data_IF_854985326371
#
_entry.id   IF_854985326371
#
_cell.length_a   1.000
_cell.length_b   1.000
_cell.length_c   1.000
_cell.angle_alpha   90.00
_cell.angle_beta   90.00
_cell.angle_gamma   90.00
#
_symmetry.space_group_name_H-M   'P 1'
#
loop_
_entity.id
_entity.type
_entity.pdbx_description
1 polymer ?
#
# COMPACT_ATOMS: atom_id res chain seq x y z
N UNK A 1 70.53 10.49 20.52
CA UNK A 1 70.95 10.15 19.17
C UNK A 1 69.60 9.89 18.16
N UNK A 2 69.28 9.77 17.53
CA UNK A 2 68.73 9.14 16.23
C UNK A 2 67.20 9.02 16.22
N UNK A 3 66.08 8.77 15.49
CA UNK A 3 65.50 10.26 14.28
C UNK A 3 64.41 9.78 13.92
N UNK A 4 63.64 10.49 13.52
CA UNK A 4 62.70 10.21 12.77
C UNK A 4 61.92 9.66 12.10
N UNK A 5 60.35 9.37 11.90
CA UNK A 5 59.67 8.79 11.07
C UNK A 5 58.50 9.78 11.14
N UNK A 6 57.44 10.58 10.73
CA UNK A 6 56.81 11.50 9.96
C UNK A 6 56.02 10.35 8.79
N UNK A 7 54.93 10.89 8.82
CA UNK A 7 53.63 11.06 7.95
C UNK A 7 52.95 9.51 7.64
N UNK A 8 52.03 9.73 7.07
CA UNK A 8 51.14 10.85 6.26
C UNK A 8 49.86 9.95 6.25
N UNK A 9 48.94 11.43 6.17
CA UNK A 9 47.14 11.55 6.31
C UNK A 9 47.00 10.89 4.77
N UNK A 10 46.29 9.72 5.11
CA UNK A 10 45.21 9.22 3.43
C UNK A 10 43.53 9.34 4.24
N UNK A 11 43.59 10.44 3.88
CA UNK A 11 41.43 11.12 3.67
C UNK A 11 41.52 10.30 2.49
N UNK A 12 40.06 9.44 2.42
CA UNK A 12 39.77 9.02 1.04
C UNK A 12 38.60 9.87 0.94
N UNK A 13 38.71 10.18 0.16
CA UNK A 13 37.74 10.83 -0.78
C UNK A 13 36.33 10.35 -1.33
N UNK A 14 35.39 10.31 -0.20
CA UNK A 14 34.28 9.83 -1.07
C UNK A 14 34.02 10.52 -2.49
N UNK A 15 34.30 10.18 -3.40
CA UNK A 15 33.66 10.33 -5.07
C UNK A 15 32.55 9.89 -5.20
N UNK A 16 31.71 11.25 -4.87
CA UNK A 16 30.33 10.93 -5.26
C UNK A 16 30.27 10.97 -6.89
N UNK A 17 29.59 9.34 -7.13
CA UNK A 17 29.72 8.86 -8.90
C UNK A 17 27.80 9.10 -8.46
N UNK A 18 27.39 10.71 -9.37
CA UNK A 18 25.84 10.45 -9.54
C UNK A 18 25.78 9.25 -10.97
N UNK A 19 25.61 8.63 -10.44
CA UNK A 19 24.69 7.75 -11.36
C UNK A 19 23.60 7.21 -10.43
N UNK A 20 22.69 7.15 -11.74
CA UNK A 20 20.88 6.99 -11.60
C UNK A 20 19.88 6.89 -10.56
N UNK A 21 19.36 6.91 -9.60
CA UNK A 21 19.10 6.92 -8.75
C UNK A 21 17.70 5.45 -8.90
N UNK A 22 17.80 4.41 -8.51
CA UNK A 22 17.39 2.94 -8.61
C UNK A 22 17.90 2.09 -7.59
N UNK A 23 18.90 2.70 -6.29
CA UNK A 23 18.99 1.47 -5.55
C UNK A 23 17.88 1.78 -4.46
N UNK A 24 16.81 1.66 -4.35
CA UNK A 24 15.92 1.16 -3.33
C UNK A 24 16.58 0.19 -2.55
N UNK A 25 16.89 0.89 -1.34
CA UNK A 25 17.35 -0.04 -0.24
C UNK A 25 16.54 -1.09 -0.05
N UNK A 26 16.70 -2.47 -0.21
CA UNK A 26 15.64 -3.59 0.11
C UNK A 26 16.43 -3.11 1.81
N UNK A 27 15.57 -3.32 2.37
CA UNK A 27 15.24 -3.59 4.24
C UNK A 27 16.07 -5.04 3.79
N UNK A 28 17.25 -5.21 5.20
CA UNK A 28 17.71 -6.21 5.37
C UNK A 28 17.37 -7.66 5.17
N UNK A 29 15.44 -7.67 5.45
CA UNK A 29 15.04 -8.89 5.40
C UNK A 29 14.79 -9.29 4.07
N UNK A 30 13.86 -10.85 3.83
CA UNK A 30 13.51 -11.24 2.58
C UNK A 30 11.94 -10.03 2.33
N UNK A 31 11.46 -10.93 0.80
CA UNK A 31 9.81 -10.48 0.68
C UNK A 31 8.74 -10.71 1.80
N UNK A 32 8.76 -11.59 2.72
CA UNK A 32 7.95 -11.72 4.01
C UNK A 32 7.97 -10.76 4.59
N UNK A 33 9.17 -10.72 4.88
CA UNK A 33 9.87 -9.08 5.97
C UNK A 33 9.16 -7.57 5.85
N UNK A 34 9.17 -7.59 4.44
CA UNK A 34 8.87 -6.90 3.61
C UNK A 34 7.07 -6.51 4.30
N UNK A 35 6.23 -7.35 3.78
CA UNK A 35 4.64 -7.73 4.08
C UNK A 35 4.61 -7.67 5.71
N UNK A 36 4.91 -7.97 5.96
CA UNK A 36 5.07 -7.75 7.96
C UNK A 36 4.88 -6.24 8.29
N UNK A 37 6.00 -5.70 7.80
CA UNK A 37 5.67 -4.42 8.34
C UNK A 37 4.92 -3.43 6.99
N UNK A 38 3.99 -3.78 6.76
CA UNK A 38 3.04 -3.07 6.14
C UNK A 38 1.82 -2.55 7.47
N UNK A 39 1.47 -1.52 7.53
CA UNK A 39 1.25 -0.81 8.76
C UNK A 39 -0.07 -1.22 8.72
N UNK A 40 -0.83 -0.83 7.11
CA UNK A 40 -2.48 -0.42 6.89
C UNK A 40 -2.80 -1.98 5.95
N UNK A 41 -1.87 -3.20 6.18
CA UNK A 41 -1.98 -4.25 6.00
C UNK A 41 -2.61 -5.42 6.84
N UNK A 42 -3.59 -5.78 7.41
CA UNK A 42 -4.49 -7.12 7.99
C UNK A 42 -3.76 -7.83 8.24
N UNK A 43 -3.81 -8.20 9.44
CA UNK A 43 -2.72 -9.91 9.72
C UNK A 43 -3.21 -10.97 8.77
N UNK A 44 -4.32 -10.90 8.45
CA UNK A 44 -4.60 -12.32 7.66
C UNK A 44 -4.31 -11.83 6.05
N UNK A 45 -4.58 -10.73 5.86
CA UNK A 45 -4.09 -9.98 4.03
C UNK A 45 -2.58 -10.75 4.54
N UNK A 46 -1.56 -10.03 5.26
CA UNK A 46 -0.27 -10.81 5.26
C UNK A 46 0.50 -11.78 5.13
N UNK A 47 -0.51 -12.59 6.17
CA UNK A 47 -0.85 -14.18 5.99
C UNK A 47 -1.05 -14.84 4.31
N UNK A 48 -1.87 -14.00 4.15
CA UNK A 48 -1.94 -14.27 2.36
C UNK A 48 -1.38 -14.34 1.72
N UNK A 49 -0.48 -13.01 1.95
CA UNK A 49 0.63 -12.67 0.78
C UNK A 49 1.60 -13.19 1.24
N UNK A 50 2.38 -13.61 2.02
CA UNK A 50 3.46 -14.60 2.79
C UNK A 50 3.04 -15.65 1.63
N UNK A 51 2.37 -16.39 1.72
CA UNK A 51 1.55 -17.76 1.54
C UNK A 51 2.13 -17.39 -0.02
N UNK A 52 1.48 -16.81 -0.57
CA UNK A 52 1.53 -16.10 -2.27
C UNK A 52 3.04 -16.54 -2.54
N UNK A 53 3.39 -15.33 -2.15
CA UNK A 53 5.35 -15.06 -1.96
C UNK A 53 6.17 -16.48 -1.95
N UNK A 54 5.50 -17.94 -1.37
CA UNK A 54 6.36 -18.72 -0.91
C UNK A 54 6.07 -19.53 -1.88
N UNK A 55 4.82 -19.66 -2.37
CA UNK A 55 4.48 -20.17 -3.55
C UNK A 55 4.59 -19.94 -5.08
N UNK A 56 5.27 -19.09 -4.95
CA UNK A 56 5.92 -17.98 -6.07
C UNK A 56 7.53 -17.99 -6.20
N UNK A 57 7.80 -19.04 -5.52
CA UNK A 57 9.22 -19.26 -5.06
C UNK A 57 10.43 -18.23 -4.13
N UNK A 58 10.10 -17.21 -3.33
CA UNK A 58 10.31 -16.84 -2.34
C UNK A 58 11.06 -15.90 -2.56
N UNK A 59 12.37 -15.75 -1.67
CA UNK A 59 13.25 -14.52 -1.87
C UNK A 59 13.71 -14.28 -3.11
N UNK A 60 14.56 -14.95 -4.34
CA UNK A 60 14.52 -14.71 -5.78
C UNK A 60 14.22 -15.05 -6.32
N UNK A 61 12.48 -15.03 -6.36
CA UNK A 61 11.82 -14.70 -7.47
C UNK A 61 11.05 -13.37 -8.00
N UNK A 62 11.19 -13.14 -8.88
CA UNK A 62 10.65 -12.14 -10.04
C UNK A 62 8.86 -11.96 -9.42
N UNK A 63 8.37 -13.32 -9.48
CA UNK A 63 7.40 -13.32 -9.12
C UNK A 63 6.65 -13.06 -7.51
N UNK A 64 7.58 -13.22 -6.76
CA UNK A 64 7.73 -13.18 -4.86
C UNK A 64 7.90 -11.32 -5.07
N UNK A 65 8.68 -10.80 -5.69
CA UNK A 65 9.06 -9.58 -5.76
C UNK A 65 7.32 -8.29 -6.31
N UNK A 66 7.06 -8.92 -7.40
CA UNK A 66 5.78 -8.55 -8.37
C UNK A 66 4.64 -8.30 -6.86
N UNK A 67 4.56 -9.73 -5.95
CA UNK A 67 3.82 -9.68 -4.97
C UNK A 67 3.87 -8.89 -3.78
N UNK A 68 4.83 -8.82 -3.66
CA UNK A 68 5.92 -7.54 -2.38
C UNK A 68 5.33 -6.11 -2.98
N UNK A 69 5.93 -6.06 -4.19
CA UNK A 69 4.78 -4.83 -4.70
C UNK A 69 3.42 -3.91 -4.75
N UNK A 70 2.84 -5.00 -5.03
CA UNK A 70 1.38 -5.30 -5.05
C UNK A 70 0.89 -5.32 -3.36
N UNK A 71 0.96 -5.73 -2.58
CA UNK A 71 1.09 -5.45 -0.99
C UNK A 71 1.14 -3.97 -0.75
N UNK A 72 2.65 -3.54 -1.20
CA UNK A 72 3.25 -2.10 -0.90
C UNK A 72 2.03 -1.00 -1.28
N UNK A 73 1.37 -1.27 -2.58
CA UNK A 73 0.27 -0.29 -3.20
C UNK A 73 -1.40 -0.58 -2.12
N UNK A 74 -1.04 -2.13 -1.85
CA UNK A 74 -2.34 -1.70 -1.33
C UNK A 74 -2.00 -0.93 0.03
N UNK A 75 -1.15 -1.32 0.63
CA UNK A 75 -0.70 -0.12 2.12
C UNK A 75 -0.35 1.35 1.63
N UNK A 76 0.09 1.65 0.79
CA UNK A 76 -0.42 2.99 0.33
C UNK A 76 -1.40 3.66 -0.14
N UNK A 77 -2.66 2.84 -0.10
CA UNK A 77 -3.99 3.54 -0.24
C UNK A 77 -4.10 4.42 0.92
N UNK A 78 -3.77 4.19 2.06
CA UNK A 78 -3.83 5.51 3.14
C UNK A 78 -3.06 6.46 3.01
N UNK A 79 -3.35 7.51 2.92
CA UNK A 79 -2.41 8.52 2.90
C UNK A 79 -2.69 9.22 1.36
N UNK A 80 -2.67 8.58 0.14
CA UNK A 80 -3.06 9.06 -1.15
C UNK A 80 -4.12 9.26 -1.28
N UNK A 81 -3.77 10.46 -1.94
CA UNK A 81 -5.14 11.22 -2.80
C UNK A 81 -5.64 10.00 -4.06
N UNK A 82 -7.20 9.95 -3.76
CA UNK A 82 -7.61 9.08 -4.83
C UNK A 82 -8.65 10.10 -5.48
N UNK A 83 -8.65 9.27 -6.51
CA UNK A 83 -10.27 10.10 -7.46
C UNK A 83 -10.53 8.58 -8.01
N UNK A 84 -12.15 8.61 -7.66
CA UNK A 84 -13.08 7.88 -8.32
C UNK A 84 -13.19 7.71 -9.56
N UNK A 85 -13.08 6.70 -9.88
CA UNK A 85 -13.03 6.15 -11.46
C UNK A 85 -14.23 5.92 -12.07
N UNK A 86 -15.40 6.51 -13.45
CA UNK A 86 -16.30 6.35 -13.93
C UNK A 86 -17.66 7.44 -13.63
N UNK A 87 -18.84 7.05 -13.35
CA UNK A 87 -19.45 8.31 -13.40
C UNK A 87 -19.97 8.67 -12.06
N UNK A 88 -20.09 9.82 -11.64
CA UNK A 88 -20.20 10.27 -10.29
C UNK A 88 -18.89 10.43 -10.06
N UNK A 89 -18.03 11.58 -10.76
CA UNK A 89 -16.56 11.61 -10.59
C UNK A 89 -16.16 12.10 -9.00
N UNK A 90 -15.17 12.09 -8.17
CA UNK A 90 -15.22 12.62 -7.03
C UNK A 90 -13.86 12.01 -6.11
N UNK A 91 -13.00 12.74 -5.18
CA UNK A 91 -12.06 12.46 -4.65
C UNK A 91 -12.58 11.99 -3.40
N UNK A 92 -11.50 10.99 -2.65
CA UNK A 92 -11.65 10.04 -1.67
C UNK A 92 -10.40 10.01 -1.11
N UNK A 93 -10.07 10.18 0.31
CA UNK A 93 -8.52 9.98 1.01
C UNK A 93 -9.19 9.28 2.05
N UNK A 94 -8.18 8.26 2.55
CA UNK A 94 -8.30 7.59 3.75
C UNK A 94 -6.83 8.24 4.21
N UNK A 95 -6.84 8.69 5.26
CA UNK A 95 -6.37 9.62 6.29
C UNK A 95 -5.55 8.85 7.48
N UNK A 96 -4.47 8.87 7.52
CA UNK A 96 -3.71 8.25 8.53
C UNK A 96 -4.39 7.95 9.74
N UNK A 97 -4.79 9.27 10.10
CA UNK A 97 -5.92 8.84 11.82
C UNK A 97 -6.86 8.64 11.54
N UNK A 98 -7.01 7.34 10.54
CA UNK A 98 -8.27 6.60 11.02
C UNK A 98 -9.73 7.05 10.30
N UNK A 99 -9.82 8.73 9.84
CA UNK A 99 -10.66 8.61 8.57
C UNK A 99 -10.81 9.07 7.31
N UNK A 100 -11.99 9.55 6.95
CA UNK A 100 -12.52 9.15 5.73
C UNK A 100 -12.85 11.01 5.13
N UNK A 101 -12.57 11.33 4.25
CA UNK A 101 -12.70 12.34 3.91
C UNK A 101 -12.47 12.23 2.25
N UNK A 102 -13.70 13.25 1.41
CA UNK A 102 -13.59 13.38 -0.05
C UNK A 102 -14.94 14.13 -0.23
N UNK A 103 -15.44 14.18 -1.36
CA UNK A 103 -16.43 14.86 -2.28
C UNK A 103 -17.63 13.91 -1.91
N UNK A 104 -18.95 14.29 -1.63
CA UNK A 104 -19.98 13.73 -1.00
C UNK A 104 -20.59 12.71 -2.49
N UNK A 105 -20.49 12.81 -3.62
CA UNK A 105 -20.43 11.85 -4.81
C UNK A 105 -19.77 10.98 -4.64
N UNK A 106 -18.70 11.01 -4.11
CA UNK A 106 -17.72 9.96 -3.98
C UNK A 106 -17.77 8.76 -2.81
N UNK A 107 -18.21 9.26 -1.50
CA UNK A 107 -18.28 9.16 -0.01
C UNK A 107 -19.54 8.13 -0.29
N UNK A 108 -20.90 8.68 -0.95
CA UNK A 108 -22.19 8.35 -1.39
C UNK A 108 -21.79 6.37 -2.17
N UNK A 109 -20.78 6.29 -2.63
CA UNK A 109 -20.58 5.26 -3.50
C UNK A 109 -20.28 4.01 -2.41
N UNK A 110 -19.48 4.65 -0.94
CA UNK A 110 -19.32 3.83 0.21
C UNK A 110 -20.02 3.70 1.30
N UNK A 111 -21.43 4.11 0.73
CA UNK A 111 -22.59 4.56 2.11
C UNK A 111 -22.04 5.61 3.27
N UNK A 112 -21.02 6.55 2.58
CA UNK A 112 -20.97 7.69 3.45
C UNK A 112 -20.26 7.56 4.83
N UNK A 113 -19.33 6.66 4.74
CA UNK A 113 -18.73 6.58 5.55
C UNK A 113 -17.68 7.68 6.38
N UNK A 114 -16.87 7.67 7.62
CA UNK A 114 -16.46 8.91 8.25
C UNK A 114 -15.07 8.64 8.79
N UNK A 115 -15.00 6.79 8.85
CA UNK A 115 -13.72 6.16 9.44
C UNK A 115 -13.27 5.19 8.89
N UNK A 116 -12.19 4.69 9.08
CA UNK A 116 -11.78 3.80 8.33
C UNK A 116 -10.60 2.88 9.80
N UNK A 117 -10.80 1.59 9.23
CA UNK A 117 -9.93 0.75 10.12
C UNK A 117 -9.07 -0.32 9.31
N UNK A 118 -8.18 -1.26 9.72
CA UNK A 118 -8.00 -2.33 9.12
C UNK A 118 -8.61 -3.68 9.88
N UNK A 119 -9.00 -4.29 8.83
CA UNK A 119 -9.92 -5.72 9.87
C UNK A 119 -8.95 -6.73 9.69
N UNK A 120 -8.99 -7.89 10.03
CA UNK A 120 -7.85 -9.01 9.80
C UNK A 120 -7.32 -9.23 8.75
N UNK A 121 -8.71 -9.07 7.26
CA UNK A 121 -8.13 -9.75 6.12
C UNK A 121 -8.51 -8.42 5.44
N UNK A 122 -9.36 -7.35 5.37
CA UNK A 122 -10.62 -6.50 4.46
C UNK A 122 -10.37 -4.79 4.96
N UNK A 123 -10.40 -4.19 4.57
CA UNK A 123 -10.33 -2.69 5.14
C UNK A 123 -12.27 -2.63 5.86
N UNK A 124 -12.19 -2.03 6.84
CA UNK A 124 -13.80 -1.92 7.59
C UNK A 124 -13.73 0.24 7.18
N UNK A 125 -14.89 0.11 6.48
CA UNK A 125 -15.28 1.77 6.43
C UNK A 125 -16.47 1.87 7.11
N UNK A 126 -16.30 2.69 8.44
CA UNK A 126 -16.89 2.72 9.74
C UNK A 126 -17.69 4.46 8.98
N UNK A 127 -19.20 4.17 10.46
CA UNK A 127 -20.12 5.27 10.10
C UNK A 127 -19.45 5.72 11.27
N UNK A 128 -19.12 5.50 12.15
CA UNK A 128 -18.13 6.70 13.39
C UNK A 128 -16.68 5.54 13.89
N UNK A 129 -16.10 6.57 14.84
CA UNK A 129 -14.95 6.15 14.76
C UNK A 129 -14.77 4.67 16.13
N UNK A 130 -15.56 4.57 16.92
CA UNK A 130 -15.99 3.06 17.83
C UNK A 130 -16.26 1.84 16.59
N UNK A 131 -16.37 2.22 15.13
CA UNK A 131 -16.55 1.11 14.18
C UNK A 131 -17.33 -0.10 14.42
N UNK A 132 -18.44 0.39 15.23
CA UNK A 132 -19.31 -0.51 15.66
C UNK A 132 -20.59 -1.24 14.61
N UNK A 133 -20.36 -0.56 13.32
CA UNK A 133 -21.52 -0.76 12.34
C UNK A 133 -20.19 0.09 11.49
N UNK A 134 -19.86 -1.34 10.27
CA UNK A 134 -19.30 -1.29 9.06
C UNK A 134 -19.36 -1.83 8.07
N UNK A 135 -18.98 -1.48 6.82
CA UNK A 135 -18.58 -2.52 5.74
C UNK A 135 -17.43 -2.79 5.25
N UNK A 136 -17.42 -3.84 4.88
CA UNK A 136 -16.36 -4.51 4.83
C UNK A 136 -15.62 -4.52 3.30
N UNK A 137 -14.44 -4.19 3.07
CA UNK A 137 -14.35 -3.95 1.28
C UNK A 137 -12.55 -4.89 0.97
N UNK A 138 -12.82 -5.67 0.17
CA UNK A 138 -11.40 -6.25 0.21
C UNK A 138 -10.53 -5.16 -1.36
N UNK A 139 -9.32 -4.86 -1.22
CA UNK A 139 -8.77 -4.11 -1.94
C UNK A 139 -7.33 -5.27 -2.99
N UNK A 140 -7.61 -4.64 -4.05
CA UNK A 140 -6.97 -4.94 -5.31
C UNK A 140 -5.99 -4.10 -5.53
N UNK A 141 -5.19 -4.05 -5.95
CA UNK A 141 -4.00 -3.19 -6.76
C UNK A 141 -3.32 -3.35 -8.27
N UNK A 142 -3.12 -2.74 -9.05
CA UNK A 142 -2.29 -2.67 -10.23
C UNK A 142 -2.03 -1.85 -10.83
N UNK A 143 -0.83 -1.80 -11.67
CA UNK A 143 -0.36 -0.59 -12.38
C UNK A 143 -1.35 -0.46 -13.45
N UNK A 144 -1.10 0.91 -13.83
CA UNK A 144 -1.88 1.47 -15.08
C UNK A 144 -0.92 1.92 -16.16
N UNK A 145 -1.78 1.64 -17.31
CA UNK A 145 -0.75 2.21 -18.09
C UNK A 145 0.00 3.54 -18.56
N UNK A 146 0.38 3.85 -17.92
CA UNK A 146 0.67 5.82 -17.56
C UNK A 146 1.72 5.50 -16.42
N UNK A 147 1.68 4.08 -15.66
CA UNK A 147 2.90 4.17 -14.50
C UNK A 147 2.63 4.51 -13.07
N UNK A 148 0.90 5.14 -12.80
CA UNK A 148 0.37 4.98 -11.79
C UNK A 148 -0.88 3.71 -11.17
N UNK A 149 -0.92 4.01 -10.11
CA UNK A 149 -1.88 3.06 -9.45
C UNK A 149 -3.12 2.93 -9.67
N UNK A 150 -4.26 2.01 -10.01
CA UNK A 150 -5.09 1.76 -9.74
C UNK A 150 -5.85 0.76 -8.78
N UNK A 151 -6.65 1.33 -7.80
CA UNK A 151 -6.87 -0.05 -6.52
C UNK A 151 -8.77 -0.45 -7.33
N UNK A 152 -9.01 -1.55 -7.11
CA UNK A 152 -10.43 -2.06 -7.07
C UNK A 152 -11.03 -2.64 -5.94
N UNK A 153 -11.80 -1.87 -4.67
CA UNK A 153 -12.64 -1.96 -3.98
C UNK A 153 -13.86 -2.79 -3.72
N UNK A 154 -13.32 -3.92 -3.55
CA UNK A 154 -15.54 -4.82 -3.49
C UNK A 154 -15.78 -5.23 -2.43
N UNK A 155 -16.86 -4.74 -2.38
CA UNK A 155 -17.64 -4.76 -0.73
C UNK A 155 -17.97 -6.64 -0.70
N UNK A 156 -17.47 -6.69 0.26
CA UNK A 156 -18.19 -7.97 0.53
C UNK A 156 -19.27 -8.59 1.63
N UNK A 157 -20.08 -9.16 1.56
CA UNK A 157 -21.32 -9.47 2.54
C UNK A 157 -22.41 -9.25 1.99
N UNK A 158 -22.44 -8.42 0.52
CA UNK A 158 -24.02 -8.07 0.02
C UNK A 158 -24.26 -9.37 -0.02
N UNK A 159 -26.02 -9.69 0.20
CA UNK A 159 -27.56 -10.42 0.01
C UNK A 159 -26.89 -10.72 -1.80
N UNK A 160 -27.31 -12.12 -2.43
CA UNK A 160 -27.07 -12.69 -3.68
C UNK A 160 -27.79 -11.51 -4.69
N UNK A 161 -28.86 -10.80 -4.12
CA UNK A 161 -29.73 -10.06 -5.46
C UNK A 161 -29.22 -9.25 -5.67
N UNK A 162 -28.26 -8.32 -4.81
CA UNK A 162 -27.89 -6.68 -5.35
C UNK A 162 -26.13 -6.91 -6.15
N UNK A 163 -26.17 -7.86 -6.09
CA UNK A 163 -24.90 -8.02 -6.81
C UNK A 163 -23.55 -7.40 -6.46
N UNK A 164 -22.09 -7.61 -7.12
CA UNK A 164 -21.06 -7.18 -6.35
C UNK A 164 -21.13 -5.42 -6.42
N UNK A 165 -21.27 -5.40 -5.51
CA UNK A 165 -20.74 -3.68 -5.68
C UNK A 165 -19.06 -3.42 -5.18
N UNK A 166 -18.70 -2.92 -6.47
CA UNK A 166 -17.65 -2.66 -7.00
C UNK A 166 -16.89 -1.10 -7.30
N UNK A 167 -16.11 -0.76 -6.72
CA UNK A 167 -15.41 0.70 -6.68
C UNK A 167 -14.35 1.20 -7.26
N UNK A 168 -13.56 1.66 -7.91
CA UNK A 168 -12.68 1.66 -8.67
C UNK A 168 -11.41 3.18 -8.71
N UNK A 169 -10.89 3.33 -7.95
CA UNK A 169 -9.86 4.59 -7.41
C UNK A 169 -8.57 4.14 -8.24
N UNK A 170 -8.13 5.45 -8.81
CA UNK A 170 -6.91 5.56 -8.95
C UNK A 170 -6.06 7.06 -8.33
N UNK A 171 -4.52 6.88 -8.37
CA UNK A 171 -4.31 8.01 -7.90
C UNK A 171 -4.18 9.18 -8.08
N UNK A 172 -4.93 10.35 -7.36
CA UNK A 172 -4.81 11.37 -8.04
C UNK A 172 -3.82 12.39 -8.42
N UNK A 173 -4.16 13.03 -10.12
CA UNK A 173 -2.90 13.52 -10.55
C UNK A 173 -2.33 14.64 -9.80
#
# INVERSE_FOLDING_TARGET
MSVHAWKRFAGIACVAVWGMSGCSLMPAGGPTDVVNGLEYLGEGRKIEYQRMIEEAGGKNSEKADVLVAQAQRENALVGEPLSVVGEGTGSIAFAEDGTISGDEEALKKFDMPTHWQVGVSKFRMCWAQECEFYSSWSIESSENSDGGVDYTLNLEGLDEQEGPVVVKLTRAS
#
